data_IF_311779934600
#
_entry.id   IF_311779934600
#
_cell.length_a   1.000
_cell.length_b   1.000
_cell.length_c   1.000
_cell.angle_alpha   90.00
_cell.angle_beta   90.00
_cell.angle_gamma   90.00
#
_symmetry.space_group_name_H-M   'P 1'
#
loop_
_entity.id
_entity.type
_entity.pdbx_description
1 polymer ?
#
# COMPACT_ATOMS: atom_id res chain seq x y z
N UNK A 1 -8.07 6.17 23.69
CA UNK A 1 -8.89 4.88 23.13
C UNK A 1 -8.59 4.27 22.00
N UNK A 2 -7.91 2.64 22.15
CA UNK A 2 -7.36 2.29 21.53
C UNK A 2 -8.13 1.74 20.38
N UNK A 3 -8.12 2.16 19.02
CA UNK A 3 -8.80 1.69 18.33
C UNK A 3 -7.91 0.49 17.65
N UNK A 4 -8.32 -0.75 17.75
CA UNK A 4 -8.03 -2.04 17.28
C UNK A 4 -8.35 -2.22 15.92
N UNK A 5 -7.68 -2.04 14.71
CA UNK A 5 -7.96 -2.29 13.57
C UNK A 5 -8.41 -4.06 13.72
N UNK A 6 -9.55 -4.12 13.16
CA UNK A 6 -10.05 -5.86 12.95
C UNK A 6 -9.81 -5.95 11.76
N UNK A 7 -9.01 -6.91 11.49
CA UNK A 7 -8.23 -7.40 10.07
C UNK A 7 -9.98 -7.86 9.17
N UNK A 8 -10.75 -8.39 9.66
CA UNK A 8 -12.08 -9.09 9.50
C UNK A 8 -13.31 -8.64 8.85
N UNK A 9 -12.71 -7.39 9.00
CA UNK A 9 -13.90 -5.51 8.37
C UNK A 9 -13.23 -5.37 7.05
N UNK A 10 -11.68 -5.56 6.86
CA UNK A 10 -10.70 -5.35 5.80
C UNK A 10 -11.32 -6.15 4.41
N UNK A 11 -11.08 -5.47 3.02
CA UNK A 11 -10.95 -6.49 2.06
C UNK A 11 -10.03 -7.71 1.73
N UNK A 12 -10.22 -8.69 1.54
CA UNK A 12 -8.83 -9.87 1.56
C UNK A 12 -8.85 -9.68 -0.05
N UNK A 13 -7.29 -9.70 0.14
CA UNK A 13 -6.78 -9.55 -1.11
C UNK A 13 -5.44 -10.19 -1.01
N UNK A 14 -5.28 -11.26 -2.33
CA UNK A 14 -4.16 -12.09 -2.15
C UNK A 14 -2.32 -11.42 -1.90
N UNK A 15 -2.05 -10.87 -1.21
CA UNK A 15 -1.17 -9.58 -1.31
C UNK A 15 0.27 -10.32 -0.98
N UNK A 16 0.35 -11.73 -0.35
CA UNK A 16 1.66 -12.51 -0.60
C UNK A 16 1.78 -13.10 -1.80
N UNK A 17 0.79 -13.21 -2.82
CA UNK A 17 1.03 -13.79 -4.19
C UNK A 17 1.14 -12.68 -5.12
N UNK A 18 0.83 -11.28 -4.84
CA UNK A 18 1.52 -10.19 -5.62
C UNK A 18 2.49 -9.49 -5.15
N UNK A 19 2.84 -9.66 -4.04
CA UNK A 19 4.90 -9.63 -3.44
C UNK A 19 5.54 -10.23 -4.24
N UNK A 20 4.89 -11.74 -3.89
CA UNK A 20 5.67 -12.63 -5.03
C UNK A 20 5.61 -12.84 -6.44
N UNK A 21 5.06 -12.45 -6.97
CA UNK A 21 5.07 -12.34 -8.97
C UNK A 21 5.67 -10.33 -8.84
N UNK A 22 5.78 -9.43 -7.87
CA UNK A 22 6.48 -8.58 -8.52
C UNK A 22 5.20 -7.45 -8.24
N UNK A 23 3.94 -7.82 -8.38
CA UNK A 23 2.86 -6.80 -8.93
C UNK A 23 2.67 -5.39 -7.64
N UNK A 24 3.51 -5.81 -6.51
CA UNK A 24 3.36 -5.09 -5.20
C UNK A 24 4.80 -5.15 -4.59
N UNK A 25 5.27 -4.37 -3.97
CA UNK A 25 6.71 -4.23 -3.63
C UNK A 25 6.45 -3.81 -2.16
N UNK A 26 7.32 -4.29 -1.19
CA UNK A 26 7.25 -3.69 0.18
C UNK A 26 8.01 -2.03 0.42
N UNK A 27 7.33 -1.22 0.67
CA UNK A 27 7.50 0.25 1.05
C UNK A 27 8.53 0.30 2.85
N UNK A 28 8.63 -1.20 2.88
CA UNK A 28 9.86 -0.52 3.76
C UNK A 28 10.71 -1.79 4.42
N UNK A 29 11.69 -2.10 4.98
CA UNK A 29 12.22 -3.05 5.37
C UNK A 29 12.60 -3.71 6.15
N UNK A 30 11.93 -3.19 7.26
CA UNK A 30 10.97 -4.09 8.53
C UNK A 30 9.99 -3.54 9.21
N UNK A 31 8.71 -4.24 9.10
CA UNK A 31 7.66 -3.53 9.45
C UNK A 31 7.69 -3.93 10.97
N UNK A 32 7.34 -2.98 12.08
CA UNK A 32 7.57 -3.23 13.25
C UNK A 32 6.65 -4.15 13.94
N UNK A 33 7.10 -4.56 14.84
CA UNK A 33 5.99 -6.18 15.57
C UNK A 33 4.62 -5.47 16.03
N UNK A 34 4.41 -4.19 16.09
CA UNK A 34 2.63 -3.94 15.84
C UNK A 34 2.31 -3.21 14.86
N UNK A 35 3.20 -3.38 14.01
CA UNK A 35 3.07 -1.88 12.89
C UNK A 35 2.02 -3.28 11.53
N UNK A 36 1.72 -2.34 10.85
CA UNK A 36 0.70 -2.76 9.33
C UNK A 36 1.82 -3.06 7.95
N UNK A 37 2.38 -4.01 7.64
CA UNK A 37 3.05 -4.24 6.74
C UNK A 37 2.71 -3.35 5.54
N UNK A 38 3.22 -2.51 5.07
CA UNK A 38 3.28 -0.97 3.87
C UNK A 38 3.58 -1.88 2.19
N UNK A 39 3.06 -1.91 1.71
CA UNK A 39 3.12 -2.38 0.17
C UNK A 39 2.64 -0.84 -0.65
N UNK A 40 3.85 -0.82 -2.04
CA UNK A 40 3.17 0.29 -3.25
C UNK A 40 3.34 -0.66 -4.00
N UNK A 41 2.16 -0.22 -4.86
CA UNK A 41 2.29 -0.92 -6.76
C UNK A 41 3.40 -0.67 -7.47
N UNK A 42 3.57 -1.81 -8.17
CA UNK A 42 4.93 -2.06 -9.17
C UNK A 42 4.70 -0.40 -10.04
N UNK A 43 3.69 -0.10 -10.86
CA UNK A 43 3.77 1.12 -11.35
C UNK A 43 4.05 2.40 -10.42
N UNK A 44 3.49 2.38 -9.36
CA UNK A 44 3.92 3.55 -8.03
C UNK A 44 5.42 3.75 -8.00
N UNK A 45 6.00 2.64 -7.63
CA UNK A 45 7.69 2.11 -7.30
C UNK A 45 8.23 2.95 -8.71
N UNK A 46 7.45 2.14 -9.79
CA UNK A 46 8.75 3.05 -10.94
C UNK A 46 8.71 3.94 -11.62
N UNK A 47 7.04 5.28 -11.08
CA UNK A 47 6.93 6.26 -10.96
C UNK A 47 8.20 7.08 -10.35
N UNK A 48 8.13 6.25 -8.88
CA UNK A 48 9.05 7.08 -7.72
C UNK A 48 10.58 7.04 -8.26
N UNK A 49 11.14 6.17 -9.12
CA UNK A 49 12.70 5.91 -9.67
C UNK A 49 12.68 6.79 -10.57
N UNK A 50 11.44 6.94 -11.29
CA UNK A 50 12.02 7.80 -13.02
C UNK A 50 11.92 9.20 -12.33
N UNK A 51 10.99 9.43 -11.02
CA UNK A 51 11.13 10.71 -10.72
C UNK A 51 12.23 11.48 -10.22
N UNK A 52 12.62 10.56 -9.00
CA UNK A 52 13.28 10.99 -7.57
C UNK A 52 14.70 10.05 -7.91
N UNK A 53 14.89 8.87 -8.64
CA UNK A 53 16.31 8.16 -8.49
C UNK A 53 16.54 7.56 -9.88
N UNK A 54 16.19 8.13 -10.81
CA UNK A 54 16.39 8.30 -12.21
C UNK A 54 18.01 8.00 -13.00
N UNK A 55 19.41 8.73 -11.97
CA UNK A 55 20.29 8.85 -12.26
C UNK A 55 21.01 8.20 -11.13
N UNK A 56 20.56 6.87 -10.22
CA UNK A 56 21.12 6.24 -9.31
C UNK A 56 21.12 4.43 -9.63
N UNK A 57 22.22 4.11 -10.08
CA UNK A 57 22.62 2.73 -10.13
C UNK A 57 21.48 1.78 -9.43
N UNK A 58 21.64 2.22 -8.03
CA UNK A 58 20.87 1.14 -7.13
C UNK A 58 19.61 2.13 -6.48
N UNK A 59 18.51 2.18 -7.32
CA UNK A 59 17.49 3.62 -6.75
C UNK A 59 16.77 3.11 -5.45
N UNK A 60 17.06 1.72 -5.12
CA UNK A 60 15.94 0.91 -3.79
C UNK A 60 16.76 1.76 -2.73
N UNK A 61 18.11 2.00 -2.58
CA UNK A 61 18.95 2.37 -1.83
C UNK A 61 18.72 4.06 -1.07
N UNK A 62 17.98 4.52 -1.96
CA UNK A 62 17.73 6.00 -1.92
C UNK A 62 15.99 5.99 -1.75
N UNK A 63 15.10 5.54 -2.41
CA UNK A 63 13.63 5.35 -2.29
C UNK A 63 13.51 4.20 -0.88
N UNK A 64 14.35 3.44 -0.53
CA UNK A 64 13.66 2.67 0.33
C UNK A 64 13.16 3.46 1.82
N UNK A 65 14.45 4.29 2.30
CA UNK A 65 14.52 5.20 3.37
C UNK A 65 13.49 6.16 3.55
N UNK A 66 13.09 6.80 2.01
CA UNK A 66 12.35 7.98 1.87
C UNK A 66 11.13 7.60 2.50
N UNK A 67 10.66 6.26 1.51
CA UNK A 67 8.93 5.44 2.03
C UNK A 67 8.82 4.71 2.87
N UNK A 68 9.77 4.58 3.57
CA UNK A 68 9.72 4.12 5.24
C UNK A 68 9.16 5.12 6.21
N UNK A 69 9.73 6.59 5.64
CA UNK A 69 9.84 7.65 6.77
C UNK A 69 7.64 8.23 6.08
N UNK A 70 7.83 8.34 4.46
CA UNK A 70 6.56 8.73 4.17
C UNK A 70 5.41 7.42 4.41
N UNK A 71 5.31 6.26 4.68
CA UNK A 71 4.50 5.25 4.97
C UNK A 71 4.32 5.63 6.87
N UNK A 72 5.73 6.06 7.67
CA UNK A 72 5.43 6.38 9.15
C UNK A 72 4.61 7.06 8.65
N UNK A 73 4.62 8.33 8.09
CA UNK A 73 3.78 9.32 8.65
C UNK A 73 2.27 9.26 7.70
N UNK A 74 1.98 8.93 7.02
CA UNK A 74 0.79 7.80 6.27
C UNK A 74 0.05 7.09 6.99
N UNK A 75 0.55 6.38 7.98
CA UNK A 75 0.05 5.45 8.96
C UNK A 75 -0.41 6.12 10.28
N UNK A 76 0.98 7.21 11.21
CA UNK A 76 -0.08 7.79 11.68
C UNK A 76 -1.05 9.08 11.19
N UNK A 77 -1.23 9.53 10.18
CA UNK A 77 -2.42 10.39 10.00
C UNK A 77 -3.53 9.35 9.74
N UNK A 78 -3.25 8.25 9.16
CA UNK A 78 -4.46 7.29 9.13
C UNK A 78 -4.78 6.89 10.75
N UNK A 79 -3.69 6.46 11.44
CA UNK A 79 -4.42 6.24 12.81
C UNK A 79 -4.48 7.47 13.38
N UNK A 80 -4.52 8.32 13.66
CA UNK A 80 -4.97 9.92 13.95
C UNK A 80 -6.27 10.02 13.63
N UNK A 81 -6.91 9.92 12.24
CA UNK A 81 -8.03 10.33 11.88
C UNK A 81 -9.11 8.78 12.08
N UNK A 82 -8.69 7.78 12.31
CA UNK A 82 -9.42 6.54 12.68
C UNK A 82 -9.92 6.97 14.05
N UNK A 83 -8.66 7.66 14.76
CA UNK A 83 -9.13 7.70 16.08
C UNK A 83 -9.78 8.88 16.85
N UNK A 84 -10.15 10.01 15.70
CA UNK A 84 -10.86 10.96 15.78
C UNK A 84 -12.55 10.60 15.47
N UNK A 85 -12.56 9.83 14.53
CA UNK A 85 -13.61 9.24 13.54
C UNK A 85 -14.45 7.79 14.93
N UNK A 86 -13.29 7.27 15.43
CA UNK A 86 -14.26 5.85 15.89
C UNK A 86 -14.36 5.03 15.35
N UNK A 87 -13.77 5.25 13.33
CA UNK A 87 -13.81 4.39 12.82
C UNK A 87 -13.13 4.16 11.48
N UNK A 88 -12.23 2.79 11.40
CA UNK A 88 -11.39 3.09 10.12
C UNK A 88 -12.02 3.05 9.04
N UNK A 89 -11.61 3.50 8.20
CA UNK A 89 -12.15 3.24 6.78
C UNK A 89 -11.31 2.39 6.22
N UNK A 90 -11.27 1.72 5.19
CA UNK A 90 -10.97 0.47 4.58
C UNK A 90 -9.86 1.40 3.47
N UNK A 91 -10.10 2.45 2.79
CA UNK A 91 -9.31 3.54 2.06
C UNK A 91 -9.34 4.84 2.66
N UNK A 92 -8.37 5.66 2.32
CA UNK A 92 -8.31 6.73 2.95
C UNK A 92 -7.72 7.82 1.69
N UNK A 93 -7.98 8.60 1.21
CA UNK A 93 -7.55 9.41 0.21
C UNK A 93 -6.66 10.51 0.97
N UNK A 94 -5.48 11.10 0.69
CA UNK A 94 -4.16 11.68 1.06
C UNK A 94 -3.73 12.77 -0.15
N UNK A 95 -4.14 14.05 -0.12
CA UNK A 95 -2.99 14.68 -0.88
C UNK A 95 -1.50 14.97 -0.36
N UNK A 96 -0.76 14.29 -1.69
CA UNK A 96 0.39 14.20 -1.28
C UNK A 96 1.24 14.19 -2.64
N UNK A 97 2.31 14.92 -2.46
CA UNK A 97 3.50 15.02 -3.90
C UNK A 97 4.28 13.84 -3.84
N UNK A 98 3.62 12.80 -3.37
CA UNK A 98 4.68 11.13 -3.27
C UNK A 98 4.76 10.70 -5.10
N UNK A 99 3.71 10.92 -5.62
CA UNK A 99 3.39 10.75 -6.98
C UNK A 99 2.81 11.89 -7.62
N UNK A 100 3.71 12.00 -8.68
CA UNK A 100 3.49 13.11 -9.62
C UNK A 100 2.14 12.88 -10.46
N UNK A 101 1.81 11.70 -11.00
CA UNK A 101 0.91 11.28 -12.07
C UNK A 101 -0.64 11.99 -11.43
N UNK A 102 -0.41 11.76 -9.99
CA UNK A 102 -1.51 12.35 -9.24
C UNK A 102 -1.61 12.67 -7.62
N UNK A 103 -1.99 13.96 -7.31
CA UNK A 103 -1.81 14.78 -6.11
C UNK A 103 -2.94 14.09 -5.37
N UNK A 104 -3.86 12.98 -5.57
CA UNK A 104 -4.23 12.22 -4.44
C UNK A 104 -3.85 10.63 -4.43
N UNK A 105 -3.33 10.27 -2.73
CA UNK A 105 -2.79 9.27 -3.10
C UNK A 105 -3.30 8.40 -2.19
N UNK A 106 -3.88 7.00 -2.66
CA UNK A 106 -4.74 6.53 -2.02
C UNK A 106 -3.78 5.26 -0.94
N UNK A 107 -4.19 4.86 0.17
CA UNK A 107 -3.76 3.88 1.45
C UNK A 107 -5.46 3.53 1.60
N UNK A 108 -5.15 2.24 0.83
CA UNK A 108 -5.86 1.00 1.37
C UNK A 108 -5.82 -0.06 1.60
N UNK A 109 -5.95 -0.24 3.06
CA UNK A 109 -6.15 -1.24 4.02
C UNK A 109 -7.20 -3.06 3.80
N UNK A 110 -5.88 -4.15 3.42
CA UNK A 110 -6.91 -5.01 2.97
C UNK A 110 -5.93 -6.08 4.28
N UNK A 111 -7.02 -7.36 3.99
CA UNK A 111 -6.40 -8.27 4.97
C UNK A 111 -5.58 -9.31 3.75
N UNK A 112 -4.79 -9.66 4.35
CA UNK A 112 -4.28 -11.12 3.79
C UNK A 112 -4.96 -12.35 3.72
N UNK A 113 -5.23 -13.34 2.30
CA UNK A 113 -5.87 -14.12 2.34
C UNK A 113 -5.31 -15.35 3.30
N UNK A 114 -4.14 -15.24 2.85
CA UNK A 114 -3.18 -16.54 3.62
C UNK A 114 -3.02 -16.21 5.03
N UNK A 115 -3.13 -15.29 5.68
CA UNK A 115 -2.45 -14.41 6.97
C UNK A 115 -3.50 -13.95 7.25
N UNK A 116 -4.18 -13.77 8.38
CA UNK A 116 -4.99 -12.65 9.18
C UNK A 116 -4.41 -11.29 9.33
N UNK A 117 -3.42 -10.96 8.38
CA UNK A 117 -2.87 -9.89 8.63
C UNK A 117 -3.24 -8.55 8.06
N UNK A 118 -3.68 -7.32 8.94
CA UNK A 118 -3.55 -6.55 8.00
C UNK A 118 -2.48 -6.04 6.94
N UNK A 119 -2.72 -5.29 5.75
CA UNK A 119 -1.91 -4.80 5.43
C UNK A 119 -2.29 -3.27 4.66
N UNK A 120 -1.02 -2.76 4.14
CA UNK A 120 -1.37 -1.46 3.61
C UNK A 120 -1.09 -1.18 2.24
N UNK A 121 -1.47 -0.59 1.29
CA UNK A 121 -1.79 -0.61 -0.03
C UNK A 121 -1.47 0.44 -0.51
N UNK A 122 -0.59 1.06 -1.16
CA UNK A 122 -0.03 2.61 -1.25
C UNK A 122 -0.08 2.86 -3.30
N UNK A 123 -0.57 3.65 -3.33
CA UNK A 123 -0.39 4.15 -5.01
C UNK A 123 -1.55 5.20 -5.18
N UNK A 124 -1.92 5.74 -6.45
CA UNK A 124 -2.88 6.09 -6.69
C UNK A 124 -3.80 5.60 -7.16
N UNK A 125 -5.38 5.86 -7.59
CA UNK A 125 -6.60 5.20 -7.10
C UNK A 125 -6.14 4.19 -8.41
N UNK A 126 -6.11 4.94 -10.35
CA UNK A 126 -5.25 4.39 -11.04
C UNK A 126 -4.13 2.91 -10.88
N UNK A 127 -3.66 3.26 -10.32
CA UNK A 127 -2.15 2.13 -10.57
C UNK A 127 -2.90 0.86 -9.36
N UNK A 128 -3.89 1.61 -8.14
CA UNK A 128 -4.50 0.45 -7.46
C UNK A 128 -5.62 -0.58 -8.25
N UNK A 129 -6.42 -0.15 -8.90
CA UNK A 129 -6.94 -0.15 -9.85
C UNK A 129 -6.90 -1.67 -11.09
N UNK A 130 -5.37 -0.92 -11.50
CA UNK A 130 -4.98 -2.11 -12.24
C UNK A 130 -4.21 -2.82 -11.94
N UNK A 131 -3.62 -3.13 -10.53
CA UNK A 131 -2.78 -4.35 -10.01
C UNK A 131 -3.92 -4.96 -9.67
N UNK A 132 -5.12 -4.58 -9.20
CA UNK A 132 -6.00 -5.20 -8.84
C UNK A 132 -6.55 -6.20 -9.72
N UNK A 133 -7.09 -5.49 -10.92
CA UNK A 133 -7.54 -6.31 -11.99
C UNK A 133 -6.38 -6.88 -12.86
N UNK A 134 -5.26 -6.86 -12.52
CA UNK A 134 -4.06 -7.68 -13.25
C UNK A 134 -3.95 -8.89 -12.20
N UNK A 135 -4.43 -8.96 -10.86
CA UNK A 135 -4.11 -10.08 -10.29
C UNK A 135 -5.58 -10.79 -9.77
N UNK A 136 -6.78 -10.43 -10.29
CA UNK A 136 -7.75 -10.68 -10.22
C UNK A 136 -7.52 -12.46 -10.99
N UNK A 137 -7.90 -13.35 -10.32
CA UNK A 137 -7.49 -14.45 -11.83
C UNK A 137 -9.03 -14.51 -12.18
N UNK A 138 -8.97 -14.57 -13.81
CA UNK A 138 -9.71 -14.83 -14.75
C UNK A 138 -10.31 -15.95 -14.07
N UNK A 139 -11.88 -16.00 -13.70
CA UNK A 139 -12.57 -17.14 -13.37
C UNK A 139 -12.53 -17.68 -14.90
N UNK A 140 -12.22 -18.18 -15.67
CA UNK A 140 -13.17 -18.87 -17.05
C UNK A 140 -14.40 -19.33 -17.07
N UNK A 141 -15.06 -18.77 -17.34
CA UNK A 141 -17.05 -19.15 -17.52
C UNK A 141 -16.89 -19.93 -18.17
N UNK A 142 -17.31 -21.30 -17.25
CA UNK A 142 -17.73 -22.15 -18.03
C UNK A 142 -18.73 -22.12 -19.22
N UNK A 143 -17.95 -22.55 -20.52
CA UNK A 143 -18.69 -22.77 -21.82
C UNK A 143 -20.05 -24.11 -21.40
#
# INVERSE_FOLDING_TARGET
MSIKLDPMMLPALDILGMAQSGAVLRAERETPSDGIPAFVTRSGWDELVATHASDHTAPHTVLLPAMEKAVTRLLSHAAEAASRDGVMAPTITIQSDLFLSDPDLVLAFVRDITHPVACALIGTAAQIETTLRAHTPVHPLPN
#
